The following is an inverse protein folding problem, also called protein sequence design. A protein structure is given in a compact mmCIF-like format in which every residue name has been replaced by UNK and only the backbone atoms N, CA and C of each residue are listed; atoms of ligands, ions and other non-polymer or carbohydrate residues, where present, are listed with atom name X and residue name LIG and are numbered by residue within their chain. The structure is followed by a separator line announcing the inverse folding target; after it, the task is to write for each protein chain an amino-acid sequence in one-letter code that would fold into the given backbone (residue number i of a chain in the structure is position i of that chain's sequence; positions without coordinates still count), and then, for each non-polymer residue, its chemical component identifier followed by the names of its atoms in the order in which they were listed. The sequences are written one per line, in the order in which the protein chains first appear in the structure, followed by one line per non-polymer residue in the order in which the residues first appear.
data_IF_262088848630
#
_entry.id   IF_262088848630
#
_cell.length_a   1.000
_cell.length_b   1.000
_cell.length_c   1.000
_cell.angle_alpha   90.00
_cell.angle_beta   90.00
_cell.angle_gamma   90.00
#
_symmetry.space_group_name_H-M   'P 1'
#
loop_
_entity.id
_entity.type
_entity.pdbx_description
1 polymer ?
#
# COMPACT_ATOMS: atom_id res chain seq x y z
N UNK A 1 23.44 5.68 27.61
CA UNK A 1 22.52 4.88 26.85
C UNK A 1 21.35 5.26 27.00
N UNK A 2 21.53 6.00 25.31
CA UNK A 2 20.31 6.13 24.20
C UNK A 2 19.84 4.64 24.24
N UNK A 3 18.02 4.73 24.86
CA UNK A 3 17.20 3.28 24.08
C UNK A 3 17.43 3.08 22.75
N UNK A 4 17.42 1.94 22.53
CA UNK A 4 17.24 1.54 21.11
C UNK A 4 16.10 1.89 20.94
N UNK A 5 15.66 2.54 20.04
CA UNK A 5 13.84 2.92 19.07
C UNK A 5 13.64 1.14 19.18
N UNK A 6 12.69 1.64 19.54
CA UNK A 6 11.05 0.16 19.32
C UNK A 6 11.38 0.10 18.43
N UNK A 7 11.23 -0.96 17.07
CA UNK A 7 10.81 -1.59 16.05
C UNK A 7 9.92 -2.51 16.12
N UNK A 8 8.89 -2.57 15.43
CA UNK A 8 7.87 -3.57 14.98
C UNK A 8 8.47 -4.75 14.19
N UNK A 9 9.39 -3.97 13.40
CA UNK A 9 9.93 -5.21 12.13
C UNK A 9 11.71 -4.56 12.12
N UNK A 10 12.54 -5.24 11.84
CA UNK A 10 13.86 -4.57 11.34
C UNK A 10 13.60 -4.76 9.43
N UNK A 11 13.95 -3.43 9.17
CA UNK A 11 13.54 -3.11 7.53
C UNK A 11 14.90 -3.85 6.97
N UNK A 12 16.00 -4.23 7.62
CA UNK A 12 16.87 -4.87 7.20
C UNK A 12 17.27 -6.44 7.12
N UNK A 13 16.05 -7.58 7.46
CA UNK A 13 15.06 -8.87 7.66
C UNK A 13 14.65 -8.72 6.62
N UNK A 14 13.40 -7.56 6.21
CA UNK A 14 12.66 -7.82 5.05
C UNK A 14 13.66 -7.38 3.94
N UNK A 15 14.64 -6.85 3.88
CA UNK A 15 15.85 -6.53 2.91
C UNK A 15 16.36 -7.75 2.13
N UNK A 16 16.81 -8.30 3.34
CA UNK A 16 17.63 -9.65 3.30
C UNK A 16 16.55 -10.54 2.87
N UNK A 17 15.34 -10.77 3.12
CA UNK A 17 14.30 -11.93 3.13
C UNK A 17 14.48 -11.63 1.00
N UNK A 18 14.31 -10.92 0.83
CA UNK A 18 13.70 -10.35 -0.49
C UNK A 18 15.08 -10.50 -1.19
N UNK A 19 16.62 -10.18 -0.47
CA UNK A 19 17.45 -10.51 -1.80
C UNK A 19 17.35 -12.07 -1.97
N UNK A 20 16.70 -12.77 -1.14
CA UNK A 20 16.63 -14.44 -1.50
C UNK A 20 15.82 -14.80 -2.43
N UNK A 21 14.83 -14.17 -2.52
CA UNK A 21 13.81 -14.31 -3.71
C UNK A 21 14.14 -14.69 -5.13
N UNK A 22 14.14 -15.73 -5.48
CA UNK A 22 14.24 -16.61 -7.47
C UNK A 22 13.69 -15.49 -7.69
N UNK A 23 14.17 -14.55 -8.99
CA UNK A 23 13.55 -13.95 -9.95
C UNK A 23 13.83 -14.21 -11.14
N UNK A 24 14.50 -15.50 -11.64
CA UNK A 24 14.16 -16.79 -12.73
C UNK A 24 13.27 -17.37 -12.94
N UNK A 25 13.26 -17.73 -13.81
CA UNK A 25 11.75 -18.42 -14.45
C UNK A 25 10.21 -18.18 -14.06
N UNK A 26 10.37 -16.72 -13.33
CA UNK A 26 8.91 -16.42 -12.85
C UNK A 26 8.60 -15.56 -14.25
N UNK A 27 6.96 -16.32 -14.30
CA UNK A 27 5.98 -15.54 -15.75
C UNK A 27 5.47 -14.61 -15.02
N UNK A 28 5.92 -13.29 -15.60
CA UNK A 28 5.11 -11.94 -15.44
C UNK A 28 3.62 -11.87 -15.16
N UNK A 29 2.83 -11.33 -14.49
CA UNK A 29 1.65 -11.20 -13.98
C UNK A 29 0.87 -10.50 -15.48
N UNK A 30 1.84 -9.45 -16.35
CA UNK A 30 1.70 -8.66 -17.14
C UNK A 30 2.71 -8.26 -18.36
N UNK A 31 2.30 -8.17 -19.89
CA UNK A 31 3.33 -7.54 -20.51
C UNK A 31 4.01 -6.71 -19.66
N UNK A 32 5.41 -7.04 -20.14
CA UNK A 32 6.59 -5.89 -19.30
C UNK A 32 8.05 -6.55 -19.88
N UNK A 33 8.78 -5.30 -20.08
CA UNK A 33 10.25 -5.65 -20.20
C UNK A 33 11.08 -6.48 -19.01
N UNK A 34 11.38 -7.71 -18.94
CA UNK A 34 11.57 -8.07 -18.11
C UNK A 34 12.81 -8.03 -17.12
N UNK A 35 13.87 -7.44 -18.18
CA UNK A 35 15.06 -7.39 -17.60
C UNK A 35 14.82 -6.11 -16.69
N UNK A 36 14.42 -4.95 -17.63
CA UNK A 36 14.10 -3.37 -16.63
C UNK A 36 13.44 -3.63 -15.69
N UNK A 37 12.46 -4.46 -15.65
CA UNK A 37 11.56 -4.80 -13.87
C UNK A 37 12.42 -5.27 -13.13
N UNK A 38 13.32 -6.41 -13.27
CA UNK A 38 13.84 -7.22 -12.71
C UNK A 38 15.42 -6.11 -12.14
N UNK A 39 16.22 -4.92 -12.75
CA UNK A 39 16.95 -4.02 -12.62
C UNK A 39 16.13 -2.78 -11.51
N UNK A 40 14.75 -2.47 -11.86
CA UNK A 40 13.95 -1.69 -10.87
C UNK A 40 13.78 -2.44 -9.70
N UNK A 41 13.48 -3.64 -9.43
CA UNK A 41 13.61 -4.24 -8.26
C UNK A 41 14.93 -4.32 -7.29
N UNK A 42 15.83 -5.04 -8.27
CA UNK A 42 17.50 -4.27 -7.20
C UNK A 42 17.78 -3.40 -7.56
N UNK A 43 17.71 -2.14 -8.26
CA UNK A 43 17.84 -0.68 -7.61
C UNK A 43 16.53 -0.31 -6.25
N UNK A 44 15.44 -0.87 -6.50
CA UNK A 44 14.15 -0.73 -5.17
C UNK A 44 14.85 -1.00 -3.71
N UNK A 45 15.81 -2.51 -4.17
CA UNK A 45 16.59 -3.15 -2.78
C UNK A 45 17.72 -2.75 -2.28
N UNK A 46 18.41 -2.24 -3.55
CA UNK A 46 20.18 -1.00 -3.12
C UNK A 46 19.67 -0.14 -2.22
N UNK A 47 18.10 0.31 -3.07
CA UNK A 47 18.08 1.66 -1.85
C UNK A 47 18.08 1.65 -0.56
N UNK A 48 16.46 0.50 -0.64
CA UNK A 48 16.25 0.09 0.90
C UNK A 48 17.56 -0.62 1.96
N UNK A 49 18.67 -1.06 1.11
CA UNK A 49 19.88 -1.62 2.11
C UNK A 49 20.13 -0.57 2.36
N UNK A 50 20.45 0.70 1.31
CA UNK A 50 21.57 1.44 2.15
C UNK A 50 21.15 2.69 2.85
N UNK A 51 19.06 2.86 2.66
CA UNK A 51 18.38 3.18 3.76
C UNK A 51 18.37 2.40 5.21
N UNK A 52 18.34 1.32 4.89
CA UNK A 52 18.44 0.59 6.86
C UNK A 52 19.59 0.58 7.51
N UNK A 53 21.28 0.95 6.59
CA UNK A 53 21.96 1.25 6.87
C UNK A 53 22.47 2.33 7.64
N UNK A 54 21.78 3.38 7.18
CA UNK A 54 22.11 5.14 7.53
C UNK A 54 22.15 5.32 9.13
N UNK A 55 22.32 6.15 9.42
CA UNK A 55 22.25 6.67 11.22
C UNK A 55 20.56 7.31 11.34
N UNK A 56 20.38 7.45 10.36
CA UNK A 56 18.88 8.26 10.15
C UNK A 56 17.63 7.27 10.56
N UNK A 57 17.70 5.85 9.94
CA UNK A 57 17.23 4.63 10.48
C UNK A 57 17.53 4.09 11.19
N UNK A 58 19.18 3.71 11.96
CA UNK A 58 19.50 3.43 13.01
C UNK A 58 19.20 3.78 14.56
N UNK A 59 19.08 5.43 14.48
CA UNK A 59 18.68 6.28 15.49
C UNK A 59 18.14 7.42 15.09
N UNK A 60 16.44 6.72 14.49
CA UNK A 60 15.87 8.25 14.29
C UNK A 60 15.89 9.17 14.29
N UNK A 61 15.55 9.24 16.24
CA UNK A 61 15.24 10.12 17.02
C UNK A 61 16.45 11.03 17.90
N UNK A 62 17.49 10.87 17.12
CA UNK A 62 18.85 11.60 17.60
C UNK A 62 18.86 12.68 17.11
N UNK A 63 17.85 13.38 15.68
CA UNK A 63 18.21 14.30 15.04
C UNK A 63 16.98 15.49 15.69
N UNK A 64 17.57 16.76 15.47
CA UNK A 64 16.88 17.84 15.68
C UNK A 64 16.36 18.83 14.96
N UNK A 65 15.35 19.85 15.07
CA UNK A 65 14.86 20.60 14.51
C UNK A 65 14.53 20.27 12.70
N UNK A 66 15.43 21.33 11.96
CA UNK A 66 15.36 20.66 10.27
C UNK A 66 15.83 19.61 10.10
N UNK A 67 16.97 18.80 10.55
CA UNK A 67 17.79 17.49 10.55
C UNK A 67 16.36 16.56 10.99
N UNK A 68 16.01 16.05 11.80
CA UNK A 68 14.67 15.76 12.80
C UNK A 68 13.18 15.75 11.24
N UNK A 69 13.38 16.71 10.73
CA UNK A 69 12.46 16.55 9.01
C UNK A 69 13.34 15.78 8.42
N UNK A 70 14.10 15.75 8.32
CA UNK A 70 14.89 16.02 6.76
C UNK A 70 15.24 14.69 7.45
N UNK A 71 15.42 13.64 8.76
CA UNK A 71 15.37 12.36 8.57
C UNK A 71 13.81 11.87 8.22
N UNK A 72 12.98 12.37 8.77
CA UNK A 72 11.42 11.95 8.39
C UNK A 72 11.11 11.57 6.88
N UNK A 73 11.59 13.06 5.79
CA UNK A 73 11.47 12.49 4.60
C UNK A 73 12.40 12.04 3.36
N UNK A 74 13.57 11.60 4.45
CA UNK A 74 13.70 10.16 3.77
C UNK A 74 13.47 8.79 4.32
N UNK A 75 12.80 9.29 5.47
CA UNK A 75 12.03 7.34 6.08
C UNK A 75 10.69 7.85 5.03
N UNK A 76 9.75 8.91 4.68
CA UNK A 76 8.90 8.51 3.53
C UNK A 76 9.52 8.13 2.27
N UNK A 77 10.19 8.83 1.58
CA UNK A 77 11.21 8.02 0.35
C UNK A 77 11.55 6.79 0.60
N UNK A 78 11.67 6.34 1.62
CA UNK A 78 11.80 4.58 2.03
C UNK A 78 10.76 3.80 1.61
N UNK A 79 9.85 4.57 2.69
CA UNK A 79 8.01 3.92 2.32
C UNK A 79 7.79 3.69 1.12
N UNK A 80 7.81 4.95 -0.19
CA UNK A 80 7.33 4.61 -1.54
C UNK A 80 8.15 3.96 -2.08
N UNK A 81 9.68 3.53 -1.78
CA UNK A 81 10.77 2.41 -1.99
C UNK A 81 9.84 0.90 -1.89
N UNK A 82 9.59 0.86 -0.63
CA UNK A 82 8.72 -0.57 -0.13
C UNK A 82 7.97 -0.93 -0.71
N UNK A 83 6.65 -0.12 -1.28
CA UNK A 83 5.44 0.32 -1.68
C UNK A 83 5.82 -0.49 -3.32
N UNK A 84 6.61 0.31 -3.86
CA UNK A 84 7.44 0.16 -5.36
C UNK A 84 7.83 -1.56 -5.50
N UNK A 85 8.37 -1.83 -4.58
CA UNK A 85 9.07 -3.10 -4.06
C UNK A 85 8.11 -4.29 -4.56
N UNK A 86 6.52 -4.12 -3.52
CA UNK A 86 5.53 -5.05 -3.63
C UNK A 86 5.29 -4.82 -4.97
N UNK A 87 4.80 -3.62 -5.59
CA UNK A 87 4.43 -4.02 -6.77
C UNK A 87 5.27 -4.31 -8.03
N UNK A 88 6.61 -4.00 -7.89
CA UNK A 88 7.45 -5.22 -9.08
C UNK A 88 7.59 -6.40 -8.49
N UNK A 89 7.54 -6.97 -7.76
CA UNK A 89 6.92 -8.77 -7.14
C UNK A 89 6.07 -8.95 -7.75
N UNK A 90 4.75 -8.42 -7.52
CA UNK A 90 3.51 -8.89 -8.58
C UNK A 90 3.48 -8.38 -10.20
N UNK A 91 4.12 -7.08 -10.47
CA UNK A 91 4.52 -7.53 -11.83
C UNK A 91 5.52 -8.50 -12.12
N UNK A 92 6.24 -8.78 -11.81
CA UNK A 92 7.57 -10.06 -11.70
C UNK A 92 7.22 -11.76 -12.20
N UNK A 93 5.66 -11.57 -11.07
CA UNK A 93 4.87 -12.96 -10.89
C UNK A 93 5.35 -13.71 -9.98
N UNK A 94 6.49 -12.53 -8.75
CA UNK A 94 6.02 -13.68 -7.73
C UNK A 94 5.60 -14.05 -7.13
N UNK A 95 5.17 -15.42 -6.25
CA UNK A 95 3.88 -16.17 -5.53
C UNK A 95 3.15 -15.26 -4.76
N UNK A 96 2.07 -15.29 -4.16
CA UNK A 96 1.46 -14.37 -3.18
C UNK A 96 1.98 -14.63 -2.08
N UNK A 97 2.72 -16.42 -1.51
CA UNK A 97 3.15 -16.77 -0.10
C UNK A 97 4.53 -15.69 -0.16
N UNK A 98 5.05 -15.38 -1.62
CA UNK A 98 6.21 -14.70 -0.88
C UNK A 98 6.36 -13.10 -0.89
N UNK A 99 5.03 -12.71 -1.36
CA UNK A 99 4.72 -11.48 -1.49
C UNK A 99 3.77 -11.14 0.44
N UNK A 100 3.55 -12.00 0.90
CA UNK A 100 2.84 -12.27 1.82
C UNK A 100 4.14 -12.29 2.89
N UNK A 101 5.66 -12.81 2.89
CA UNK A 101 6.24 -13.15 3.60
C UNK A 101 7.27 -11.42 4.03
N UNK A 102 6.90 -10.74 2.98
CA UNK A 102 7.03 -9.08 2.86
C UNK A 102 6.57 -7.86 3.40
N UNK A 103 5.48 -8.41 3.10
CA UNK A 103 4.55 -7.35 3.57
C UNK A 103 4.34 -7.04 4.80
N UNK A 104 4.79 -7.94 6.00
CA UNK A 104 4.63 -7.21 7.40
C UNK A 104 6.01 -6.16 7.70
N UNK A 105 7.13 -6.62 6.95
CA UNK A 105 8.27 -5.63 7.12
C UNK A 105 7.95 -4.73 6.59
N UNK A 106 7.01 -4.24 5.66
CA UNK A 106 6.65 -3.21 5.02
C UNK A 106 5.69 -2.55 5.46
N UNK A 107 4.52 -3.12 5.64
CA UNK A 107 3.93 -2.43 7.53
C UNK A 107 4.42 -1.77 7.91
N UNK A 108 5.40 -2.26 8.85
CA UNK A 108 5.96 -1.92 10.07
C UNK A 108 6.87 -1.24 9.53
N UNK A 109 7.15 -0.72 8.30
CA UNK A 109 8.52 0.39 8.25
C UNK A 109 7.34 1.63 8.22
N UNK A 110 6.33 1.50 7.89
CA UNK A 110 5.18 2.77 7.85
C UNK A 110 4.60 3.38 9.48
N UNK A 111 4.62 1.95 9.72
CA UNK A 111 4.35 2.47 11.17
C UNK A 111 5.18 2.61 12.00
N UNK A 112 6.44 2.17 11.93
CA UNK A 112 7.78 3.18 12.55
C UNK A 112 7.48 4.38 12.82
N UNK A 113 7.21 4.75 11.03
CA UNK A 113 7.46 5.96 11.16
C UNK A 113 6.91 7.05 11.17
N UNK A 114 5.48 6.65 11.96
CA UNK A 114 4.86 7.90 13.01
C UNK A 114 5.98 8.45 14.05
N UNK A 115 6.42 7.60 14.58
CA UNK A 115 7.07 8.18 15.75
C UNK A 115 8.47 9.18 15.42
N UNK A 116 8.51 8.58 14.06
CA UNK A 116 9.68 9.62 13.42
C UNK A 116 9.18 11.27 13.11
N UNK A 117 7.69 10.67 12.75
CA UNK A 117 7.26 12.13 12.31
C UNK A 117 6.77 13.26 13.64
N UNK A 118 6.35 12.45 14.59
CA UNK A 118 6.27 12.49 15.67
C UNK A 118 7.14 13.63 16.78
N UNK A 119 8.71 12.85 16.58
CA UNK A 119 9.36 13.49 17.22
C UNK A 119 10.00 14.70 16.27
N UNK A 120 9.80 14.96 14.97
CA UNK A 120 10.50 15.60 14.04
C UNK A 120 9.11 17.31 13.91
N UNK A 121 7.72 16.47 14.48
CA UNK A 121 6.98 17.79 14.61
C UNK A 121 7.11 17.99 16.29
N UNK A 122 7.71 17.66 17.09
CA UNK A 122 7.57 17.79 18.59
C UNK A 122 9.36 19.08 18.56
N UNK A 123 10.43 18.68 17.65
CA UNK A 123 11.73 19.30 17.29
C UNK A 123 11.86 20.29 16.79
N UNK A 124 11.06 20.24 15.78
CA UNK A 124 10.66 21.63 15.04
C UNK A 124 9.38 22.77 15.65
N UNK A 125 8.87 22.28 16.40
CA UNK A 125 7.82 23.01 17.26
C UNK A 125 8.30 24.31 18.77
N UNK A 126 9.98 22.90 19.05
CA UNK A 126 11.06 23.54 19.88
C UNK A 126 11.82 24.89 18.78
N UNK A 127 12.01 24.04 18.15
CA UNK A 127 13.04 25.18 17.33
C UNK A 127 12.73 26.94 16.73
N UNK A 128 11.19 26.37 16.33
CA UNK A 128 10.55 28.01 15.88
C UNK A 128 9.63 28.53 17.11
N UNK A 129 10.02 27.76 18.11
CA UNK A 129 8.98 28.64 19.12
C UNK A 129 7.11 28.70 18.89
N UNK A 130 6.90 27.60 18.31
CA UNK A 130 5.15 27.47 17.25
C UNK A 130 5.13 26.48 16.98
N UNK A 131 3.53 25.68 17.03
CA UNK A 131 3.29 24.73 16.19
C UNK A 131 4.03 24.67 14.89
N UNK A 132 4.40 23.47 14.72
CA UNK A 132 5.07 22.92 13.49
C UNK A 132 4.14 21.81 12.76
N UNK A 133 3.66 22.04 11.60
CA UNK A 133 3.42 20.94 10.61
C UNK A 133 3.82 19.57 9.90
N UNK A 134 3.64 18.70 10.47
CA UNK A 134 4.66 17.09 10.12
C UNK A 134 3.04 16.79 9.76
N UNK A 135 3.13 16.16 8.60
CA UNK A 135 2.06 15.39 7.56
C UNK A 135 1.93 13.91 8.86
N UNK A 136 1.28 13.04 8.66
CA UNK A 136 1.12 11.66 9.16
C UNK A 136 1.76 10.57 7.82
N UNK A 137 2.53 9.62 8.24
CA UNK A 137 3.54 9.25 7.34
C UNK A 137 2.51 8.77 5.48
N UNK A 138 1.29 8.20 6.28
CA UNK A 138 0.46 8.01 4.56
C UNK A 138 -0.82 8.90 4.54
N UNK A 139 -0.17 10.56 4.25
CA UNK A 139 -0.93 11.58 4.29
C UNK A 139 -2.21 11.85 2.92
N UNK A 140 -3.43 10.90 3.85
CA UNK A 140 -4.36 10.44 2.68
C UNK A 140 -5.00 11.50 1.57
N UNK A 141 -4.75 12.52 2.14
CA UNK A 141 -5.29 13.61 0.93
C UNK A 141 -4.26 14.23 0.27
N UNK A 142 -3.32 13.65 -0.50
CA UNK A 142 -2.30 13.55 -0.76
C UNK A 142 -1.75 12.86 -1.83
N UNK A 143 -0.99 12.59 -2.91
CA UNK A 143 -0.40 11.04 -3.53
C UNK A 143 -0.09 10.07 -2.96
N UNK A 144 0.42 10.29 -1.46
CA UNK A 144 0.75 9.07 -0.87
C UNK A 144 -0.30 8.35 -0.60
N UNK A 145 -2.15 8.96 -0.73
CA UNK A 145 -3.00 7.89 -0.58
C UNK A 145 -3.15 6.50 -1.83
N UNK A 146 -2.44 6.69 -2.97
CA UNK A 146 -2.10 5.49 -3.26
C UNK A 146 -1.65 4.47 -3.06
N UNK A 147 -0.34 4.15 -1.66
CA UNK A 147 0.59 3.80 -0.87
C UNK A 147 -0.88 3.13 0.52
N UNK A 148 -1.40 4.00 0.57
CA UNK A 148 -2.35 3.61 1.49
C UNK A 148 -3.47 2.41 0.77
N UNK A 149 -3.79 2.64 -0.35
CA UNK A 149 -5.16 1.95 -1.02
C UNK A 149 -4.03 0.63 -0.84
N UNK A 150 -2.99 0.78 -1.91
CA UNK A 150 -2.09 -0.67 -1.95
C UNK A 150 -1.86 -1.46 -0.69
N UNK A 151 -1.46 -0.48 0.43
CA UNK A 151 -1.28 -1.24 1.70
C UNK A 151 -2.64 -1.91 2.00
N UNK A 152 -3.45 -1.73 2.27
CA UNK A 152 -4.74 -2.14 2.82
C UNK A 152 -5.65 -3.10 2.00
N UNK A 153 -5.23 -2.84 0.74
CA UNK A 153 -5.69 -3.85 -0.11
C UNK A 153 -4.58 -4.84 -0.32
N UNK A 154 -3.37 -4.72 -0.03
CA UNK A 154 -2.74 -6.24 -0.33
C UNK A 154 -2.81 -6.97 1.05
N UNK A 155 -3.06 -6.02 2.56
CA UNK A 155 -3.28 -6.48 3.68
C UNK A 155 -4.25 -8.04 3.42
N UNK A 156 -5.80 -7.60 2.50
CA UNK A 156 -6.65 -8.69 2.35
C UNK A 156 -6.08 -9.91 1.50
N UNK A 157 -5.56 -8.88 0.40
CA UNK A 157 -5.36 -10.17 -0.76
C UNK A 157 -3.55 -11.12 -0.53
N UNK A 158 -3.42 -10.44 0.76
CA UNK A 158 -2.36 -11.65 1.06
C UNK A 158 -2.26 -12.30 2.87
N UNK A 159 -3.86 -12.16 3.07
CA UNK A 159 -4.23 -12.54 4.27
C UNK A 159 -3.52 -11.91 5.43
N UNK A 160 -3.39 -11.38 5.36
CA UNK A 160 -2.89 -10.87 6.48
C UNK A 160 -3.61 -9.46 7.18
N UNK A 161 -4.34 -9.72 7.59
CA UNK A 161 -5.27 -8.71 7.80
C UNK A 161 -5.02 -7.97 9.63
N UNK A 162 -4.27 -8.75 10.07
CA UNK A 162 -3.93 -8.19 11.67
C UNK A 162 -3.06 -6.65 11.49
N UNK A 163 -2.55 -6.56 10.31
CA UNK A 163 -1.30 -5.08 9.87
C UNK A 163 -2.29 -4.04 9.82
N UNK A 164 -3.62 -4.43 9.53
CA UNK A 164 -4.49 -2.95 9.48
C UNK A 164 -4.89 -2.31 10.60
N UNK A 165 -5.40 -2.81 11.94
CA UNK A 165 -4.81 -1.99 12.99
C UNK A 165 -3.45 -1.21 13.31
N UNK A 166 -2.70 -1.50 13.35
CA UNK A 166 -1.46 -0.62 13.20
C UNK A 166 -1.48 0.02 11.90
N UNK A 167 -1.69 -0.17 10.82
CA UNK A 167 -1.37 0.96 9.90
C UNK A 167 -2.66 1.82 10.32
N UNK A 168 -3.73 2.00 10.21
CA UNK A 168 -4.50 2.71 10.54
C UNK A 168 -4.57 3.97 11.57
N UNK A 169 -3.85 2.92 12.75
CA UNK A 169 -3.47 4.27 13.96
C UNK A 169 -2.09 4.63 13.79
N UNK A 170 -1.40 4.08 13.65
CA UNK A 170 -0.01 4.90 13.08
C UNK A 170 0.57 5.51 11.99
N UNK A 171 -0.19 4.58 11.01
CA UNK A 171 0.18 5.12 9.11
C UNK A 171 -0.34 6.45 8.82
N UNK A 172 -1.82 5.81 8.99
CA UNK A 172 -2.92 6.85 8.61
C UNK A 172 -3.63 7.97 9.46
N UNK A 173 -3.03 7.58 10.85
CA UNK A 173 -3.71 8.43 11.88
C UNK A 173 -5.37 8.72 11.96
N UNK A 174 -5.62 7.10 11.62
CA UNK A 174 -7.44 7.33 11.10
C UNK A 174 -7.74 8.83 10.32
N UNK A 175 -6.86 9.07 9.55
CA UNK A 175 -7.63 9.91 8.50
C UNK A 175 -7.78 9.34 7.09
N UNK A 176 -9.09 8.57 6.76
CA UNK A 176 -9.59 7.80 5.66
C UNK A 176 -10.67 8.24 5.14
N UNK A 177 -11.13 7.74 4.12
CA UNK A 177 -12.42 7.99 3.21
C UNK A 177 -13.38 6.89 2.97
N UNK A 178 -14.21 6.96 2.51
CA UNK A 178 -15.14 5.92 2.25
C UNK A 178 -14.26 4.45 1.50
N UNK A 179 -13.62 4.71 1.06
CA UNK A 179 -12.52 3.27 0.29
C UNK A 179 -11.49 2.72 1.42
N UNK A 180 -10.87 3.13 1.77
CA UNK A 180 -10.11 2.71 2.88
C UNK A 180 -10.97 2.20 4.18
N UNK A 181 -12.16 2.60 4.70
CA UNK A 181 -12.85 1.94 5.32
C UNK A 181 -13.68 0.99 5.07
N UNK A 182 -14.11 0.71 4.01
CA UNK A 182 -14.45 -0.40 3.34
C UNK A 182 -13.40 -1.57 3.02
N UNK A 183 -11.75 -1.33 2.93
CA UNK A 183 -11.32 -1.97 3.15
C UNK A 183 -10.51 -2.31 4.35
N UNK A 184 -10.93 -1.92 5.71
CA UNK A 184 -10.86 -2.46 6.72
C UNK A 184 -11.47 -2.65 7.79
N UNK A 185 -12.97 -2.74 7.41
CA UNK A 185 -13.77 -2.93 8.25
C UNK A 185 -14.08 -3.98 8.50
N UNK A 186 -13.91 -5.14 8.04
CA UNK A 186 -13.71 -6.40 8.62
C UNK A 186 -12.70 -6.67 9.83
N UNK A 187 -11.35 -6.08 9.64
CA UNK A 187 -10.27 -5.86 10.68
C UNK A 187 -10.46 -4.87 12.19
N UNK A 188 -11.81 -4.01 11.57
CA UNK A 188 -12.14 -2.97 12.90
C UNK A 188 -13.33 -3.09 13.13
N UNK A 189 -14.10 -4.36 12.97
CA UNK A 189 -15.46 -4.43 13.12
C UNK A 189 -16.23 -2.74 12.64
N UNK A 190 -15.77 -2.28 11.58
CA UNK A 190 -16.58 -0.85 11.32
C UNK A 190 -18.12 -1.24 11.00
N UNK A 191 -18.97 -0.48 12.18
CA UNK A 191 -20.29 -0.19 11.61
C UNK A 191 -20.59 0.27 10.67
N UNK A 192 -20.07 1.17 9.89
CA UNK A 192 -20.17 2.76 8.88
C UNK A 192 -18.86 2.88 8.45
N UNK A 193 -18.84 3.11 7.33
CA UNK A 193 -17.81 3.47 6.17
C UNK A 193 -18.11 5.25 6.06
N UNK A 194 -17.19 6.48 6.13
CA UNK A 194 -17.33 7.49 5.48
C UNK A 194 -18.05 7.22 4.75
N UNK A 195 -18.82 8.68 4.83
CA UNK A 195 -18.90 9.31 3.08
C UNK A 195 -18.10 10.05 2.52
N UNK A 196 -17.32 10.40 2.74
CA UNK A 196 -15.88 11.10 1.90
C UNK A 196 -15.32 10.28 1.41
N UNK A 197 -15.00 10.78 0.11
CA UNK A 197 -14.11 10.09 -0.79
C UNK A 197 -12.92 11.09 -0.89
N UNK A 198 -11.74 11.05 -0.62
CA UNK A 198 -10.79 12.07 -0.93
C UNK A 198 -10.03 12.12 -2.05
N UNK A 199 -10.22 11.02 -2.89
CA UNK A 199 -9.78 11.07 -4.45
C UNK A 199 -11.06 10.91 -5.16
N UNK A 200 -11.73 11.71 -6.35
CA UNK A 200 -12.47 10.93 -7.28
C UNK A 200 -11.79 9.82 -8.40
N UNK A 201 -10.62 10.27 -8.29
CA UNK A 201 -10.21 9.65 -10.05
C UNK A 201 -9.25 8.77 -9.14
N UNK A 202 -9.28 7.15 -9.36
CA UNK A 202 -10.53 6.45 -10.05
C UNK A 202 -11.45 6.58 -9.21
N UNK A 203 -11.44 6.31 -8.24
CA UNK A 203 -12.42 5.83 -7.12
C UNK A 203 -13.87 6.63 -7.10
N UNK A 204 -14.08 7.63 -7.66
CA UNK A 204 -15.73 8.04 -7.61
C UNK A 204 -16.64 6.97 -8.71
N UNK A 205 -16.00 6.59 -9.91
CA UNK A 205 -16.18 5.51 -10.10
C UNK A 205 -16.93 4.44 -9.35
N UNK A 206 -16.47 4.02 -8.29
CA UNK A 206 -17.02 2.70 -6.94
C UNK A 206 -18.31 3.78 -6.53
N UNK A 207 -18.46 5.05 -6.81
CA UNK A 207 -20.09 5.34 -5.93
C UNK A 207 -21.02 3.92 -6.28
N UNK A 208 -21.35 3.69 -7.77
CA UNK A 208 -21.92 2.81 -7.55
C UNK A 208 -22.17 1.37 -7.06
N UNK A 209 -21.18 0.94 -6.80
CA UNK A 209 -21.03 -0.05 -5.91
C UNK A 209 -21.46 0.11 -4.71
N UNK A 210 -20.91 0.97 -3.73
CA UNK A 210 -21.02 1.72 -2.74
C UNK A 210 -22.35 1.98 -2.06
N UNK A 211 -23.03 2.36 -3.46
CA UNK A 211 -24.34 2.92 -2.69
C UNK A 211 -25.66 1.66 -3.17
N UNK A 212 -25.08 0.76 -3.50
CA UNK A 212 -26.19 -0.43 -3.49
C UNK A 212 -27.04 -0.94 -2.02
N UNK A 213 -28.41 -0.73 -2.77
CA UNK A 213 -29.50 -1.69 -1.69
C UNK A 213 -29.30 -2.76 -1.28
N UNK A 214 -29.11 -3.49 0.06
CA UNK A 214 -28.96 -4.67 0.08
C UNK A 214 -27.59 -5.41 -0.09
N UNK A 215 -27.78 -6.93 -0.71
CA UNK A 215 -26.58 -7.47 -0.61
C UNK A 215 -25.70 -6.77 -2.17
N UNK A 216 -24.45 -6.04 -1.80
CA UNK A 216 -23.70 -5.33 -2.78
C UNK A 216 -23.45 -6.53 -3.30
N UNK A 217 -23.54 -6.45 -4.78
CA UNK A 217 -22.64 -7.28 -6.28
C UNK A 217 -21.71 -6.60 -6.91
N UNK A 218 -20.83 -7.23 -7.34
CA UNK A 218 -19.86 -7.20 -7.84
C UNK A 218 -19.95 -6.61 -9.72
N UNK A 219 -21.61 -6.34 -10.18
CA UNK A 219 -21.29 -5.98 -11.17
C UNK A 219 -20.96 -4.62 -11.59
N UNK A 220 -21.18 -3.61 -10.56
CA UNK A 220 -20.95 -2.11 -11.05
C UNK A 220 -18.84 -2.29 -10.54
N UNK A 221 -18.65 -2.96 -10.17
CA UNK A 221 -16.74 -3.10 -10.58
C UNK A 221 -16.52 -3.33 -11.47
N UNK A 222 -17.02 -4.24 -12.75
CA UNK A 222 -17.05 -4.57 -14.25
C UNK A 222 -16.66 -3.43 -14.51
N UNK A 223 -17.70 -2.63 -14.95
CA UNK A 223 -17.60 -1.26 -15.45
C UNK A 223 -16.62 0.08 -15.17
N UNK A 224 -16.45 -0.48 -13.80
CA UNK A 224 -15.27 0.26 -12.92
C UNK A 224 -13.81 -0.18 -13.51
N UNK A 225 -13.96 -1.23 -13.60
CA UNK A 225 -12.22 -2.01 -14.19
C UNK A 225 -12.26 -1.80 -15.67
N UNK A 226 -13.00 -1.82 -16.25
CA UNK A 226 -13.62 -1.88 -17.84
C UNK A 226 -12.76 0.65 -17.98
N UNK A 227 -13.59 0.89 -17.26
CA UNK A 227 -13.29 2.47 -17.59
C UNK A 227 -12.09 3.05 -16.94
N UNK A 228 -11.85 2.55 -15.63
CA UNK A 228 -10.63 3.01 -14.63
C UNK A 228 -8.97 2.69 -14.83
N UNK A 229 -9.13 1.46 -15.09
CA UNK A 229 -8.55 0.69 -15.53
C UNK A 229 -7.78 0.22 -17.43
N UNK A 230 -8.96 -0.57 -18.37
CA UNK A 230 -8.97 -0.92 -19.64
C UNK A 230 -8.55 0.39 -20.19
N UNK A 231 -9.50 1.20 -19.75
CA UNK A 231 -9.83 2.47 -21.06
C UNK A 231 -8.77 3.13 -20.49
N UNK A 232 -8.29 3.66 -19.27
CA UNK A 232 -7.52 4.25 -18.94
C UNK A 232 -5.85 3.69 -19.60
N UNK A 233 -5.14 2.67 -19.23
CA UNK A 233 -4.24 2.34 -19.71
C UNK A 233 -4.04 1.86 -20.94
N UNK A 234 -4.82 1.87 -21.91
CA UNK A 234 -5.22 2.19 -23.22
C UNK A 234 -4.63 3.71 -23.37
N UNK A 235 -4.61 4.74 -22.79
CA UNK A 235 -4.69 5.79 -23.48
C UNK A 235 -3.15 6.09 -23.41
N UNK A 236 -2.74 7.60 -24.32
CA UNK A 236 -1.08 7.64 -24.23
C UNK A 236 -0.92 8.45 -23.10
N UNK A 237 0.50 8.35 -22.55
CA UNK A 237 0.77 8.87 -21.27
C UNK A 237 0.25 10.01 -21.41
N UNK A 238 0.71 11.08 -22.16
CA UNK A 238 -0.23 12.55 -22.46
C UNK A 238 -1.69 12.81 -22.27
N UNK A 239 -2.40 11.57 -22.89
CA UNK A 239 -3.80 11.75 -22.04
C UNK A 239 -4.12 11.12 -20.55
N UNK A 240 -3.67 10.79 -20.10
CA UNK A 240 -3.43 10.11 -18.53
C UNK A 240 -2.70 11.11 -17.83
N UNK A 241 -2.14 11.82 -18.53
CA UNK A 241 -1.62 13.03 -17.04
C UNK A 241 -2.87 14.07 -17.36
N UNK A 242 -3.99 14.59 -18.34
CA UNK A 242 -4.98 15.21 -18.29
C UNK A 242 -6.12 15.15 -17.22
N UNK A 243 -6.24 16.30 -16.31
CA UNK A 243 -6.76 16.64 -15.56
C UNK A 243 -6.24 16.71 -14.05
N UNK A 244 -7.36 16.05 -13.00
CA UNK A 244 -6.81 15.48 -11.53
C UNK A 244 -5.82 14.47 -11.53
N UNK A 245 -4.70 14.05 -11.28
CA UNK A 245 -4.04 12.82 -11.03
C UNK A 245 -4.41 11.51 -10.86
N UNK A 246 -4.17 10.62 -11.35
CA UNK A 246 -5.20 9.32 -11.08
C UNK A 246 -4.29 8.40 -9.98
N UNK A 247 -5.32 7.96 -8.88
CA UNK A 247 -4.15 8.03 -8.47
C UNK A 247 -4.28 6.19 -7.97
N UNK A 248 -5.06 5.21 -8.79
CA UNK A 248 -4.99 3.80 -8.71
C UNK A 248 -3.37 3.50 -8.85
N UNK A 249 -3.87 2.44 -7.87
CA UNK A 249 -2.72 1.20 -7.64
C UNK A 249 -2.00 0.93 -8.52
N UNK A 250 -1.25 1.26 -9.56
CA UNK A 250 -0.45 1.36 -10.66
C UNK A 250 -1.70 0.38 -11.83
N UNK A 251 -0.86 -0.95 -12.29
CA UNK A 251 -1.12 -1.79 -13.63
C UNK A 251 -2.68 -2.21 -12.00
N UNK A 252 -2.81 -2.61 -11.33
CA UNK A 252 -3.45 -3.51 -10.91
C UNK A 252 -4.37 -3.07 -10.07
N UNK A 253 -5.84 -3.70 -10.47
CA UNK A 253 -7.12 -3.08 -9.71
C UNK A 253 -7.33 -3.90 -8.15
N UNK A 254 -6.22 -3.15 -7.28
CA UNK A 254 -5.85 -4.07 -5.93
C UNK A 254 -7.17 -4.13 -4.73
N UNK A 255 -7.57 -2.77 -5.47
CA UNK A 255 -8.72 -2.61 -4.26
C UNK A 255 -10.35 -3.52 -4.64
N UNK A 256 -10.28 -3.89 -6.10
CA UNK A 256 -10.97 -4.78 -6.73
C UNK A 256 -11.26 -6.00 -5.93
N UNK A 257 -9.67 -6.62 -6.15
CA UNK A 257 -9.75 -7.58 -5.73
C UNK A 257 -10.08 -8.32 -3.99
N UNK A 258 -9.28 -6.73 -3.64
CA UNK A 258 -9.65 -7.11 -1.86
C UNK A 258 -10.94 -7.30 -1.52
N UNK A 259 -11.88 -5.95 -2.16
CA UNK A 259 -13.68 -6.02 -2.17
C UNK A 259 -14.03 -7.00 -2.43
N UNK A 260 -13.41 -8.22 -3.23
CA UNK A 260 -14.11 -9.53 -3.84
C UNK A 260 -13.56 -10.79 -3.44
N UNK A 261 -12.39 -10.63 -2.22
CA UNK A 261 -12.02 -11.67 -0.57
C UNK A 261 -13.04 -10.81 0.22
N UNK A 262 -13.36 -9.64 0.67
CA UNK A 262 -13.70 -9.53 1.70
C UNK A 262 -15.28 -9.93 1.79
N UNK A 263 -16.11 -9.60 0.43
CA UNK A 263 -17.77 -10.06 0.26
C UNK A 263 -17.58 -11.15 -0.10
N UNK A 264 -16.50 -12.22 -0.42
CA UNK A 264 -16.51 -13.86 -0.77
C UNK A 264 -17.46 -13.99 -2.35
N UNK A 265 -17.92 -13.01 -2.97
CA UNK A 265 -18.87 -12.94 -4.19
C UNK A 265 -18.27 -14.18 -5.18
N UNK A 266 -18.94 -14.61 -6.29
CA UNK A 266 -18.33 -14.82 -7.66
C UNK A 266 -17.41 -13.89 -8.57
N UNK A 267 -16.52 -13.82 -8.29
CA UNK A 267 -15.60 -13.35 -9.72
C UNK A 267 -15.45 -13.27 -10.88
N UNK A 268 -15.82 -14.35 -11.29
CA UNK A 268 -15.88 -14.95 -12.39
C UNK A 268 -15.75 -13.75 -13.66
N UNK A 269 -16.56 -12.67 -13.38
CA UNK A 269 -17.03 -11.22 -14.73
C UNK A 269 -15.75 -10.78 -14.36
N UNK A 270 -15.16 -10.61 -13.26
CA UNK A 270 -14.14 -9.05 -12.99
C UNK A 270 -12.65 -9.99 -13.91
N UNK A 271 -12.81 -11.76 -13.21
CA UNK A 271 -11.25 -12.18 -13.90
C UNK A 271 -10.82 -12.17 -15.59
N UNK A 272 -11.83 -11.65 -16.14
CA UNK A 272 -12.39 -11.39 -17.89
C UNK A 272 -11.02 -9.80 -18.07
N UNK A 273 -10.95 -9.12 -16.74
CA UNK A 273 -9.94 -7.80 -17.18
C UNK A 273 -8.47 -8.04 -16.57
N UNK A 274 -7.51 -7.77 -17.37
CA UNK A 274 -5.92 -8.00 -17.20
C UNK A 274 -5.76 -7.39 -16.26
N UNK A 275 -6.71 -6.38 -15.15
CA UNK A 275 -5.94 -5.77 -14.55
C UNK A 275 -6.38 -6.17 -13.12
N UNK A 276 -7.10 -6.92 -13.50
CA UNK A 276 -7.91 -8.18 -11.70
C UNK A 276 -6.80 -8.65 -11.19
N UNK A 277 -6.28 -8.85 -10.31
CA UNK A 277 -5.44 -9.92 -9.17
C UNK A 277 -5.99 -10.95 -9.45
N UNK A 278 -6.71 -11.77 -9.88
CA UNK A 278 -7.19 -13.25 -9.70
C UNK A 278 -6.59 -14.05 -8.96
N UNK A 279 -5.21 -13.96 -8.96
CA UNK A 279 -4.22 -15.33 -8.52
C UNK A 279 -4.03 -15.13 -7.20
N UNK A 280 -4.15 -13.72 -6.70
CA UNK A 280 -3.73 -12.85 -5.55
C UNK A 280 -5.52 -13.27 -4.43
N UNK A 281 -6.56 -13.23 -4.81
CA UNK A 281 -8.02 -13.30 -4.87
C UNK A 281 -7.93 -14.82 -4.39
N UNK A 282 -7.61 -15.17 -5.28
CA UNK A 282 -7.48 -17.07 -5.17
C UNK A 282 -6.59 -17.45 -3.86
N UNK A 283 -5.48 -16.86 -4.09
CA UNK A 283 -4.40 -17.17 -2.70
C UNK A 283 -5.34 -16.86 -1.31
N UNK A 284 -5.66 -15.29 -1.15
CA UNK A 284 -6.34 -15.23 0.13
C UNK A 284 -7.71 -16.14 -0.10
N UNK A 285 -8.64 -16.60 -0.33
CA UNK A 285 -9.86 -17.37 -0.54
C UNK A 285 -9.22 -19.17 0.10
N UNK A 286 -8.16 -19.26 -0.63
CA UNK A 286 -7.41 -20.29 -0.27
C UNK A 286 -7.15 -20.88 1.10
N UNK A 287 -6.35 -19.32 1.58
CA UNK A 287 -5.91 -19.20 3.22
C UNK A 287 -6.89 -19.39 4.07
N UNK A 288 -7.85 -18.62 4.31
CA UNK A 288 -9.37 -18.35 4.61
C UNK A 288 -9.83 -19.83 5.02
N UNK A 289 -10.09 -20.86 3.81
CA UNK A 289 -10.44 -22.34 3.67
C UNK A 289 -9.70 -22.68 4.85
N UNK A 290 -8.50 -22.66 4.44
CA UNK A 290 -6.90 -23.99 5.83
C UNK A 290 -7.35 -23.22 6.96
N UNK A 291 -7.54 -21.78 7.48
CA UNK A 291 -7.99 -21.59 8.60
C UNK A 291 -8.64 -21.88 9.76
N UNK A 292 -9.93 -22.28 8.65
CA UNK A 292 -11.43 -22.56 9.53
C UNK A 292 -11.79 -24.07 9.14
N UNK A 293 -10.83 -25.11 9.35
CA UNK A 293 -10.45 -26.61 9.62
C UNK A 293 -10.00 -26.76 11.12
#
# INVERSE_FOLDING_TARGET
MTAAFPRSHPLADTVAHATTLALTNLQPRRSLHLADKQADWQEALTTLQHFAARPGYQAPLQFQAYAALENYWQWQSAGHTACRLLVYGIDLGLPAAALRALYPGIAALWCDMAAVADHARYSMAQATDAPYGVPAPLATRTAAYRDAVLLMALAVLLDVPDEIPALMEHALAFDTDRLLDYLSAAALDLEQASDDLFHPRPYGALAAFFDQLGDAQPDPLVDYLQSQYSDFHRQSPARQKKGAPWLGTGYWALEVGALSVLYGWDDAALRACPHYPADLVDFARDQMDTDGL
#
